data_IF_246987741276
#
_entry.id   IF_246987741276
#
_cell.length_a   1.000
_cell.length_b   1.000
_cell.length_c   1.000
_cell.angle_alpha   90.00
_cell.angle_beta   90.00
_cell.angle_gamma   90.00
#
_symmetry.space_group_name_H-M   'P 1'
#
loop_
_entity.id
_entity.type
_entity.pdbx_description
1 polymer ?
#
# COMPACT_ATOMS: atom_id res chain seq x y z
N UNK A 1 45.16 50.23 -16.76
CA UNK A 1 44.45 50.52 -18.54
C UNK A 1 44.06 49.25 -19.09
N UNK A 2 42.58 48.84 -18.68
CA UNK A 2 41.36 49.69 -18.67
C UNK A 2 40.34 48.65 -18.29
N UNK A 3 39.84 49.37 -17.30
CA UNK A 3 38.25 49.18 -17.65
C UNK A 3 37.36 47.61 -17.75
N UNK A 4 36.82 47.02 -17.43
CA UNK A 4 35.67 47.62 -16.11
C UNK A 4 33.87 47.02 -17.26
N UNK A 5 33.51 46.09 -16.74
CA UNK A 5 32.06 46.27 -17.55
C UNK A 5 30.98 45.28 -16.59
N UNK A 6 30.60 45.41 -15.67
CA UNK A 6 29.81 44.77 -15.00
C UNK A 6 28.28 45.96 -15.70
N UNK A 7 27.78 44.49 -16.17
CA UNK A 7 26.60 45.09 -16.76
C UNK A 7 25.33 44.37 -16.41
N UNK A 8 24.98 44.40 -15.42
CA UNK A 8 23.55 44.07 -15.07
C UNK A 8 22.48 44.50 -15.81
N UNK A 9 21.85 43.61 -16.77
CA UNK A 9 20.21 43.32 -17.12
C UNK A 9 19.87 43.96 -18.04
N UNK A 10 18.89 43.35 -18.89
CA UNK A 10 17.60 43.74 -18.60
C UNK A 10 16.66 42.36 -18.09
N UNK A 11 15.73 42.66 -17.41
CA UNK A 11 15.36 41.75 -17.08
C UNK A 11 13.69 41.50 -17.97
N UNK A 12 14.04 40.46 -18.53
CA UNK A 12 12.63 40.05 -19.74
C UNK A 12 12.22 39.21 -19.27
N UNK A 13 10.83 39.17 -19.15
CA UNK A 13 9.59 38.60 -18.25
C UNK A 13 8.88 37.92 -19.92
N UNK A 14 8.48 36.68 -19.73
CA UNK A 14 7.45 35.74 -20.31
C UNK A 14 8.23 35.07 -21.59
N UNK A 15 8.18 33.62 -21.79
CA UNK A 15 6.93 32.72 -21.41
C UNK A 15 7.20 31.72 -20.52
N UNK A 16 6.35 31.43 -19.82
CA UNK A 16 6.52 29.95 -19.02
C UNK A 16 6.25 28.59 -20.22
N UNK A 17 7.45 28.34 -20.96
CA UNK A 17 7.19 27.46 -21.60
C UNK A 17 7.59 25.85 -20.32
N UNK A 18 6.57 25.13 -19.97
CA UNK A 18 6.75 24.63 -18.84
C UNK A 18 8.07 23.33 -19.38
N UNK A 19 9.53 23.78 -18.76
CA UNK A 19 10.62 22.72 -19.38
C UNK A 19 10.15 21.63 -18.03
N UNK A 20 10.38 20.48 -18.86
CA UNK A 20 10.68 19.28 -17.97
C UNK A 20 12.23 19.62 -17.87
N UNK A 21 12.43 20.39 -16.75
CA UNK A 21 13.67 19.80 -16.12
C UNK A 21 13.91 18.34 -15.96
N UNK A 22 14.92 17.76 -16.69
CA UNK A 22 14.87 16.22 -17.00
C UNK A 22 16.16 16.45 -15.45
N UNK A 23 15.45 16.16 -14.81
CA UNK A 23 16.60 15.85 -13.35
C UNK A 23 17.18 14.61 -13.79
N UNK A 24 18.55 14.83 -13.58
CA UNK A 24 19.36 13.83 -14.06
C UNK A 24 19.55 13.18 -12.33
N UNK A 25 18.80 12.12 -12.31
CA UNK A 25 18.93 11.02 -11.77
C UNK A 25 19.56 10.17 -11.22
N UNK A 26 20.45 10.66 -10.37
CA UNK A 26 21.67 9.60 -10.03
C UNK A 26 21.12 7.95 -9.26
N UNK A 27 21.67 6.91 -10.18
CA UNK A 27 21.16 5.93 -10.31
C UNK A 27 21.60 5.06 -8.72
N UNK A 28 22.29 5.86 -7.97
CA UNK A 28 22.45 5.42 -6.53
C UNK A 28 21.79 5.88 -5.86
N UNK A 29 21.33 6.71 -5.83
CA UNK A 29 20.42 7.80 -4.97
C UNK A 29 18.79 7.13 -5.06
N UNK A 30 18.84 6.74 -6.73
CA UNK A 30 17.30 6.03 -6.81
C UNK A 30 17.01 5.11 -5.83
N UNK A 31 18.40 3.81 -6.05
CA UNK A 31 18.50 2.74 -5.52
C UNK A 31 18.25 2.38 -4.13
N UNK A 32 19.30 3.68 -3.15
CA UNK A 32 19.01 4.00 -1.89
C UNK A 32 17.15 4.22 -1.32
N UNK A 33 16.80 4.70 -2.36
CA UNK A 33 14.82 5.46 -1.98
C UNK A 33 14.25 4.16 -2.20
N UNK A 34 14.69 3.29 -2.93
CA UNK A 34 13.87 2.16 -3.38
C UNK A 34 13.76 1.12 -2.36
N UNK A 35 15.17 0.75 -2.09
CA UNK A 35 15.26 -0.04 -0.93
C UNK A 35 14.90 0.51 0.60
N UNK A 36 14.73 1.70 1.03
CA UNK A 36 14.07 2.61 1.82
C UNK A 36 12.84 2.51 1.91
N UNK A 37 12.00 2.35 0.70
CA UNK A 37 10.06 1.84 0.45
C UNK A 37 10.20 1.20 0.92
N UNK A 38 11.25 0.14 0.23
CA UNK A 38 10.78 -1.35 0.65
C UNK A 38 10.58 -2.03 1.97
N UNK A 39 11.72 -1.54 2.65
CA UNK A 39 12.27 -1.46 3.49
C UNK A 39 10.84 -0.94 4.97
N UNK A 40 10.34 -0.42 4.42
CA UNK A 40 9.12 -0.22 5.27
C UNK A 40 7.36 -0.57 4.54
N UNK A 41 7.81 -0.93 2.94
CA UNK A 41 6.03 -1.13 2.31
C UNK A 41 6.22 -2.87 2.93
N UNK A 42 6.98 -3.56 2.69
CA UNK A 42 7.38 -5.36 2.72
C UNK A 42 7.14 -5.70 4.77
N UNK A 43 7.72 -5.43 5.20
CA UNK A 43 7.26 -5.32 6.79
C UNK A 43 5.97 -5.75 7.06
N UNK A 44 5.08 -4.33 6.38
CA UNK A 44 3.94 -3.84 6.92
C UNK A 44 2.55 -4.29 6.18
N UNK A 45 3.04 -5.00 4.57
CA UNK A 45 2.31 -6.05 3.64
C UNK A 45 2.64 -7.19 4.24
N UNK A 46 3.35 -7.50 4.67
CA UNK A 46 3.64 -8.82 5.36
C UNK A 46 2.83 -9.20 6.73
N UNK A 47 2.89 -8.45 7.43
CA UNK A 47 2.23 -8.19 8.79
C UNK A 47 0.94 -8.58 8.56
N UNK A 48 0.36 -7.21 7.92
CA UNK A 48 -1.34 -7.50 7.31
C UNK A 48 -1.72 -9.10 6.31
N UNK A 49 -0.50 -9.15 5.82
CA UNK A 49 -0.96 -10.62 5.08
C UNK A 49 -0.75 -11.58 6.14
N UNK A 50 0.25 -11.91 6.85
CA UNK A 50 -0.08 -12.64 8.64
C UNK A 50 -1.66 -12.46 8.60
N UNK A 51 -1.94 -11.74 9.85
CA UNK A 51 -3.15 -11.17 9.56
C UNK A 51 -4.15 -11.74 9.08
N UNK A 52 -4.53 -11.32 7.90
CA UNK A 52 -5.53 -12.11 6.93
C UNK A 52 -5.29 -13.67 6.98
N UNK A 53 -4.38 -14.13 6.68
CA UNK A 53 -4.62 -15.56 7.07
C UNK A 53 -4.79 -16.34 8.31
N UNK A 54 -4.20 -15.65 9.55
CA UNK A 54 -4.96 -15.87 11.22
C UNK A 54 -6.42 -15.81 10.41
N UNK A 55 -6.99 -15.00 10.74
CA UNK A 55 -8.10 -14.58 10.73
C UNK A 55 -9.25 -15.83 9.78
N UNK A 56 -8.46 -15.81 8.67
CA UNK A 56 -9.22 -16.95 7.88
C UNK A 56 -9.02 -18.33 8.47
N UNK A 57 -8.02 -18.63 9.37
CA UNK A 57 -7.45 -19.75 9.80
C UNK A 57 -8.57 -20.30 11.12
N UNK A 58 -8.51 -19.16 11.91
CA UNK A 58 -8.83 -19.24 13.46
C UNK A 58 -10.71 -19.94 12.97
N UNK A 59 -11.33 -19.48 11.77
CA UNK A 59 -12.58 -19.55 11.53
C UNK A 59 -12.82 -21.48 11.38
N UNK A 60 -11.86 -21.88 10.92
CA UNK A 60 -11.56 -23.32 10.78
C UNK A 60 -11.66 -24.07 12.55
N UNK A 61 -10.16 -23.68 12.77
CA UNK A 61 -9.76 -24.39 13.73
C UNK A 61 -10.95 -24.16 14.98
N UNK A 62 -11.39 -22.80 14.90
CA UNK A 62 -12.78 -22.23 15.77
C UNK A 62 -13.71 -23.95 16.34
N UNK A 63 -13.66 -24.34 14.81
CA UNK A 63 -15.18 -25.22 14.79
C UNK A 63 -14.37 -26.61 15.04
N UNK A 64 -13.65 -26.90 14.79
CA UNK A 64 -12.45 -27.93 15.15
C UNK A 64 -12.37 -28.23 16.84
N UNK A 65 -12.52 -26.87 17.47
CA UNK A 65 -12.08 -26.50 18.73
C UNK A 65 -13.05 -26.45 19.65
N UNK A 66 -14.15 -27.14 19.20
CA UNK A 66 -15.92 -27.07 19.87
C UNK A 66 -16.69 -25.96 19.94
N UNK A 67 -16.09 -24.88 19.25
CA UNK A 67 -16.47 -23.80 19.07
C UNK A 67 -18.45 -23.65 19.01
N UNK A 68 -18.61 -24.75 18.01
CA UNK A 68 -20.11 -24.74 17.64
C UNK A 68 -21.10 -25.26 18.89
N UNK A 69 -20.40 -26.52 19.80
CA UNK A 69 -20.68 -27.21 21.11
C UNK A 69 -20.85 -25.85 21.91
N UNK A 70 -19.39 -24.50 22.30
CA UNK A 70 -19.35 -24.39 23.00
C UNK A 70 -20.56 -22.87 22.90
N UNK A 71 -20.92 -22.87 21.82
CA UNK A 71 -22.06 -21.42 21.93
C UNK A 71 -23.40 -22.35 21.50
N UNK A 72 -23.88 -23.76 21.29
CA UNK A 72 -24.71 -24.17 21.42
C UNK A 72 -25.50 -23.96 19.58
N UNK A 73 -24.26 -23.76 18.91
CA UNK A 73 -25.17 -23.46 17.57
C UNK A 73 -25.11 -25.11 16.74
N UNK A 74 -26.13 -24.78 15.92
CA UNK A 74 -26.36 -25.65 14.94
C UNK A 74 -25.61 -25.46 13.86
N UNK A 75 -25.09 -26.79 12.89
CA UNK A 75 -24.39 -26.68 11.89
C UNK A 75 -24.31 -26.40 10.87
N UNK A 76 -25.93 -25.52 10.66
CA UNK A 76 -26.62 -24.80 10.25
C UNK A 76 -26.12 -23.38 9.69
N UNK A 77 -26.49 -23.02 11.24
CA UNK A 77 -26.10 -21.61 11.85
C UNK A 77 -24.62 -21.22 11.85
N UNK A 78 -24.24 -22.31 12.19
CA UNK A 78 -22.34 -21.95 12.15
C UNK A 78 -22.12 -22.07 10.47
N UNK A 79 -22.40 -22.97 9.77
CA UNK A 79 -22.31 -22.63 7.81
C UNK A 79 -22.99 -21.44 7.55
N UNK A 80 -23.92 -20.52 8.08
CA UNK A 80 -24.29 -19.16 7.75
C UNK A 80 -23.20 -18.09 8.07
N UNK A 81 -22.79 -18.10 9.19
CA UNK A 81 -21.35 -17.24 9.69
C UNK A 81 -20.55 -17.29 8.70
N UNK A 82 -20.28 -18.72 8.45
CA UNK A 82 -19.06 -18.52 7.38
C UNK A 82 -19.17 -18.35 6.08
N UNK A 83 -20.77 -18.18 5.53
CA UNK A 83 -21.09 -17.97 4.27
C UNK A 83 -20.88 -16.38 4.11
N UNK A 84 -21.47 -15.71 5.67
CA UNK A 84 -21.58 -14.41 5.87
C UNK A 84 -20.23 -14.18 5.74
N UNK A 85 -19.21 -14.76 6.08
CA UNK A 85 -17.79 -13.62 6.15
C UNK A 85 -17.18 -13.91 4.65
N UNK A 86 -17.23 -15.40 3.95
CA UNK A 86 -16.92 -15.49 2.77
C UNK A 86 -17.87 -13.49 1.56
N UNK A 87 -18.88 -13.41 1.63
CA UNK A 87 -19.71 -12.48 1.34
C UNK A 87 -18.83 -11.29 1.28
N UNK A 88 -18.99 -11.06 2.82
CA UNK A 88 -18.51 -10.02 3.22
C UNK A 88 -16.76 -9.41 2.31
N UNK A 89 -16.14 -10.28 2.71
CA UNK A 89 -14.54 -10.76 1.58
C UNK A 89 -15.12 -10.34 0.35
N UNK A 90 -16.12 -10.99 -0.18
CA UNK A 90 -16.11 -11.02 -1.47
C UNK A 90 -16.09 -9.59 -1.98
N UNK A 91 -17.49 -8.79 -0.93
CA UNK A 91 -18.13 -7.83 -1.54
C UNK A 91 -17.00 -7.05 -1.79
N UNK A 92 -15.95 -6.58 -0.35
CA UNK A 92 -14.97 -6.09 0.22
C UNK A 92 -13.97 -5.99 -1.29
N UNK A 93 -13.74 -7.51 -1.77
CA UNK A 93 -12.66 -7.76 -2.79
C UNK A 93 -12.92 -6.87 -4.13
N UNK A 94 -14.22 -6.57 -4.39
CA UNK A 94 -14.86 -6.41 -5.92
C UNK A 94 -14.36 -4.65 -6.31
N UNK A 95 -14.21 -3.70 -5.45
CA UNK A 95 -13.98 -2.40 -5.92
C UNK A 95 -12.85 -2.30 -6.52
N UNK A 96 -11.80 -3.28 -6.85
CA UNK A 96 -10.93 -3.02 -7.22
C UNK A 96 -10.49 -3.34 -8.83
N UNK A 97 -11.49 -3.55 -9.60
CA UNK A 97 -11.14 -3.89 -11.17
C UNK A 97 -11.80 -2.47 -11.92
#
# INVERSE_FOLDING_TARGET
MSLGAEDVKPKAFHAEEGTRESIAVDPVAEKKLVRKIDLHLMPSVFILYLFSYVDRSNLGLAKVAGMEEDLELTSDQYYTAVIMWVIGYTIAAVPSK
#
